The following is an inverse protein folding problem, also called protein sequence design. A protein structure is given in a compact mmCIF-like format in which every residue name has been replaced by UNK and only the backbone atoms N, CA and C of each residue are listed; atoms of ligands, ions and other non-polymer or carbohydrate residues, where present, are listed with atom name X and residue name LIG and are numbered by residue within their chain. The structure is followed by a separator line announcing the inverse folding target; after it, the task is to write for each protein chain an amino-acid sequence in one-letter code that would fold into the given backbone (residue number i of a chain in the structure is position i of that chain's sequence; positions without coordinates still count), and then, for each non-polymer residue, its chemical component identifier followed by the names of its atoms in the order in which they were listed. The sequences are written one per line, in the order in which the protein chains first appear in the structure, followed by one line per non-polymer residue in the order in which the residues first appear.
data_IF_008045848839
#
_entry.id   IF_008045848839
#
_cell.length_a   1.000
_cell.length_b   1.000
_cell.length_c   1.000
_cell.angle_alpha   90.00
_cell.angle_beta   90.00
_cell.angle_gamma   90.00
#
_symmetry.space_group_name_H-M   'P 1'
#
loop_
_entity.id
_entity.type
_entity.pdbx_description
1 polymer ?
#
# COMPACT_ATOMS: atom_id res chain seq x y z
N UNK A 1 36.74 -35.45 -4.66
CA UNK A 1 37.27 -34.22 -4.23
C UNK A 1 35.75 -33.24 -4.51
N UNK A 2 34.80 -33.41 -4.27
CA UNK A 2 33.63 -32.56 -4.06
C UNK A 2 34.14 -31.40 -3.79
N UNK A 3 33.88 -30.81 -4.62
CA UNK A 3 33.82 -29.00 -4.18
C UNK A 3 32.09 -28.88 -3.44
N UNK A 4 32.08 -28.42 -2.58
CA UNK A 4 30.35 -28.21 -1.89
C UNK A 4 30.50 -26.73 -2.46
N UNK A 5 29.51 -26.61 -3.54
CA UNK A 5 29.23 -24.78 -4.16
C UNK A 5 28.25 -24.94 -2.63
N UNK A 6 28.74 -24.15 -1.47
CA UNK A 6 27.80 -23.56 -0.26
C UNK A 6 26.81 -22.53 -0.96
N UNK A 7 25.64 -23.36 -1.73
CA UNK A 7 24.54 -22.42 -2.19
C UNK A 7 23.88 -21.70 -0.90
N UNK A 8 24.68 -20.30 -0.77
CA UNK A 8 24.42 -19.46 0.30
C UNK A 8 22.68 -19.03 -0.56
N UNK A 9 21.85 -19.13 0.39
CA UNK A 9 20.37 -18.73 0.43
C UNK A 9 21.03 -17.32 0.08
N UNK A 10 20.17 -16.50 -0.78
CA UNK A 10 20.72 -14.93 -0.79
C UNK A 10 19.97 -14.39 -0.35
N UNK A 11 18.74 -14.64 0.87
CA UNK A 11 17.83 -13.78 1.22
C UNK A 11 18.08 -14.23 2.72
N UNK A 12 19.31 -14.54 3.45
CA UNK A 12 19.79 -14.46 5.19
C UNK A 12 20.07 -13.12 5.51
N UNK A 13 20.12 -11.96 4.98
CA UNK A 13 20.58 -10.54 5.78
C UNK A 13 19.91 -9.46 4.28
N UNK A 14 19.31 -9.53 4.00
CA UNK A 14 18.58 -8.03 2.90
C UNK A 14 18.69 -6.59 3.83
N UNK A 15 18.76 -7.24 5.32
CA UNK A 15 18.83 -5.55 5.84
C UNK A 15 19.71 -5.18 5.99
N UNK A 16 21.07 -5.19 5.99
CA UNK A 16 22.22 -4.77 5.62
C UNK A 16 22.36 -4.22 4.31
N UNK A 17 21.56 -4.60 3.42
CA UNK A 17 22.17 -4.40 1.91
C UNK A 17 21.83 -3.05 1.95
N UNK A 18 22.72 -1.85 0.66
CA UNK A 18 22.32 -0.98 0.33
C UNK A 18 21.05 -0.68 -0.54
N UNK A 19 20.26 0.46 -0.89
CA UNK A 19 19.33 0.68 -1.12
C UNK A 19 19.78 0.41 -2.95
N UNK A 20 20.95 1.04 -3.70
CA UNK A 20 21.15 0.33 -4.61
C UNK A 20 21.33 -1.56 -5.07
N UNK A 21 21.98 -2.23 -3.85
CA UNK A 21 22.06 -3.68 -4.07
C UNK A 21 20.43 -4.09 -3.93
N UNK A 22 20.15 -3.53 -3.37
CA UNK A 22 18.65 -4.24 -2.99
C UNK A 22 17.31 -3.59 -3.95
N UNK A 23 17.58 -2.80 -4.65
CA UNK A 23 17.13 -2.52 -6.08
C UNK A 23 17.50 -3.50 -7.10
N UNK A 24 18.33 -3.48 -7.59
CA UNK A 24 19.53 -4.48 -8.84
C UNK A 24 18.69 -5.92 -8.15
N UNK A 25 18.70 -6.17 -6.63
CA UNK A 25 17.90 -7.53 -6.24
C UNK A 25 16.60 -7.81 -6.77
N UNK A 26 15.78 -6.67 -6.91
CA UNK A 26 14.65 -6.43 -7.16
C UNK A 26 14.25 -6.78 -8.50
N UNK A 27 15.04 -6.28 -9.25
CA UNK A 27 15.06 -6.36 -11.21
C UNK A 27 14.74 -7.75 -11.09
N UNK A 28 15.65 -9.09 -10.62
CA UNK A 28 15.84 -10.09 -10.82
C UNK A 28 14.87 -11.04 -9.64
N UNK A 29 14.11 -10.45 -8.73
CA UNK A 29 13.15 -11.11 -7.87
C UNK A 29 12.09 -11.68 -8.63
N UNK A 30 11.73 -12.75 -7.32
CA UNK A 30 10.70 -13.90 -8.05
C UNK A 30 9.75 -14.07 -6.81
N UNK A 31 8.35 -14.06 -7.07
CA UNK A 31 7.16 -15.00 -5.90
C UNK A 31 7.85 -14.21 -4.60
N UNK A 32 8.21 -14.73 -3.43
CA UNK A 32 7.76 -13.81 -2.07
C UNK A 32 9.41 -13.21 -1.93
N UNK A 33 10.10 -13.30 -3.13
CA UNK A 33 11.66 -12.29 -2.62
C UNK A 33 11.29 -10.75 -3.00
N UNK A 34 10.09 -10.56 -3.66
CA UNK A 34 9.47 -9.24 -3.79
C UNK A 34 9.08 -9.02 -1.57
N UNK A 35 8.06 -10.12 -1.23
CA UNK A 35 8.20 -9.55 0.31
C UNK A 35 9.11 -9.12 1.21
N UNK A 36 10.22 -10.15 0.83
CA UNK A 36 11.17 -9.61 1.77
C UNK A 36 11.98 -8.71 1.17
N UNK A 37 12.08 -7.80 0.21
CA UNK A 37 12.41 -6.92 -0.25
C UNK A 37 11.55 -5.61 0.68
N UNK A 38 10.00 -5.95 -0.10
CA UNK A 38 8.56 -4.92 0.52
C UNK A 38 9.23 -4.59 2.09
N UNK A 39 9.21 -5.91 3.03
CA UNK A 39 9.16 -5.67 4.04
C UNK A 39 11.26 -4.68 4.73
N UNK A 40 11.96 -5.27 4.00
CA UNK A 40 13.20 -4.50 4.58
C UNK A 40 12.91 -2.81 3.63
N UNK A 41 12.62 -2.91 2.76
CA UNK A 41 12.70 -1.54 2.79
C UNK A 41 11.74 -0.43 3.24
N UNK A 42 10.54 -0.92 3.55
CA UNK A 42 9.84 -0.50 4.46
C UNK A 42 10.57 -0.35 6.02
N UNK A 43 11.31 -1.28 6.40
CA UNK A 43 11.92 -1.22 7.66
C UNK A 43 12.95 0.09 7.60
N UNK A 44 13.83 0.35 6.54
CA UNK A 44 14.46 1.11 6.44
C UNK A 44 13.53 2.78 6.10
N UNK A 45 12.45 2.83 5.53
CA UNK A 45 11.77 3.64 5.12
C UNK A 45 11.84 4.65 6.59
N UNK A 46 11.05 3.66 8.11
CA UNK A 46 10.18 4.43 8.94
C UNK A 46 11.86 4.41 9.86
N UNK A 47 13.22 4.20 9.73
CA UNK A 47 14.41 4.67 10.69
C UNK A 47 14.30 6.34 10.74
N UNK A 48 14.27 6.89 11.92
CA UNK A 48 14.16 8.16 11.88
C UNK A 48 15.86 8.72 12.09
N UNK A 49 16.60 7.74 12.40
CA UNK A 49 17.87 8.15 11.65
C UNK A 49 18.38 8.05 10.50
N UNK A 50 17.79 8.05 9.07
CA UNK A 50 18.31 8.41 7.98
C UNK A 50 17.29 9.60 7.92
N UNK A 51 18.56 10.28 6.68
CA UNK A 51 17.90 11.43 6.33
C UNK A 51 16.03 11.06 5.41
N UNK A 52 15.36 12.27 5.31
CA UNK A 52 13.68 12.34 4.77
C UNK A 52 14.09 11.66 3.06
N UNK A 53 15.26 12.44 2.37
CA UNK A 53 15.12 11.89 1.15
C UNK A 53 15.55 10.21 0.89
N UNK A 54 16.29 9.70 1.54
CA UNK A 54 16.60 8.38 2.01
C UNK A 54 15.52 7.67 2.36
N UNK A 55 14.82 8.17 2.78
CA UNK A 55 13.57 7.76 4.21
C UNK A 55 12.50 7.45 2.68
N UNK A 56 12.19 8.46 1.67
CA UNK A 56 11.50 8.27 0.60
C UNK A 56 11.89 7.35 -0.27
N UNK A 57 13.34 7.06 -0.71
CA UNK A 57 13.67 6.15 -1.63
C UNK A 57 13.28 4.85 -1.68
N UNK A 58 13.78 4.58 0.30
CA UNK A 58 13.58 3.33 0.39
C UNK A 58 12.01 2.70 0.66
N UNK A 59 11.16 3.91 0.73
CA UNK A 59 9.51 3.56 0.63
C UNK A 59 9.08 3.32 -0.36
N UNK A 60 9.70 3.77 -1.65
CA UNK A 60 9.65 3.93 -3.52
C UNK A 60 9.98 2.55 -3.65
N UNK A 61 10.61 2.21 -3.50
CA UNK A 61 11.49 0.54 -3.51
C UNK A 61 10.24 -0.39 -2.44
N UNK A 62 9.94 -0.02 -1.39
CA UNK A 62 9.22 -0.83 -1.06
C UNK A 62 7.49 -0.90 -1.89
N UNK A 63 7.50 0.50 -2.41
CA UNK A 63 5.87 0.27 -3.43
C UNK A 63 6.08 -0.72 -4.67
N UNK A 64 7.20 -0.52 -5.05
CA UNK A 64 7.55 -1.19 -6.38
C UNK A 64 7.63 -2.83 -6.09
N UNK A 65 8.55 -3.04 -5.06
CA UNK A 65 8.15 -4.66 -4.45
C UNK A 65 6.56 -5.04 -4.26
N UNK A 66 6.08 -4.00 -3.42
CA UNK A 66 4.20 -4.30 -3.08
C UNK A 66 3.78 -4.65 -4.63
N UNK A 67 4.01 -3.68 -5.90
CA UNK A 67 3.56 -4.18 -6.98
C UNK A 67 3.53 -4.92 -7.67
N UNK A 68 4.60 -5.70 -7.76
CA UNK A 68 5.32 -7.22 -8.46
C UNK A 68 4.54 -8.34 -7.27
N UNK A 69 3.98 -8.32 -6.02
CA UNK A 69 4.24 -9.20 -5.28
C UNK A 69 2.98 -10.13 -6.26
N UNK A 70 3.06 -11.72 -6.06
CA UNK A 70 1.96 -12.31 -6.79
C UNK A 70 0.87 -12.24 -6.00
N UNK A 71 -0.76 -12.13 -6.46
CA UNK A 71 -1.72 -12.21 -5.36
C UNK A 71 -2.83 -11.95 -6.52
N UNK A 72 -3.06 -13.35 -6.52
CA UNK A 72 -4.98 -13.90 -7.42
C UNK A 72 -5.98 -13.70 -6.54
N UNK A 73 -6.08 -13.44 -5.41
CA UNK A 73 -7.02 -13.74 -4.14
C UNK A 73 -7.26 -12.44 -4.19
N UNK A 74 -9.02 -11.80 -3.75
CA UNK A 74 -9.23 -10.69 -3.29
C UNK A 74 -8.57 -10.11 -2.22
N UNK A 75 -8.24 -11.32 -1.33
CA UNK A 75 -7.38 -10.77 0.40
C UNK A 75 -5.85 -10.21 -0.48
N UNK A 76 -5.31 -11.11 -1.39
CA UNK A 76 -4.01 -10.42 -1.89
C UNK A 76 -4.05 -9.19 -2.05
N UNK A 77 -4.84 -8.59 -3.54
CA UNK A 77 -5.52 -7.38 -3.73
C UNK A 77 -5.30 -6.29 -3.01
N UNK A 78 -6.46 -7.12 -1.81
CA UNK A 78 -7.05 -6.20 -0.63
C UNK A 78 -5.55 -5.51 0.15
N UNK A 79 -4.72 -6.61 0.51
CA UNK A 79 -3.51 -6.35 1.49
C UNK A 79 -2.78 -5.33 0.51
N UNK A 80 -2.51 -5.85 -0.81
CA UNK A 80 -1.50 -4.92 -1.21
C UNK A 80 -1.77 -3.41 -1.71
N UNK A 81 -3.20 -3.21 -1.66
CA UNK A 81 -3.70 -1.81 -1.74
C UNK A 81 -3.89 -1.21 -0.47
N UNK A 82 -3.60 -1.44 0.69
CA UNK A 82 -4.21 -1.26 1.87
C UNK A 82 -2.60 -0.63 2.36
N UNK A 83 -1.43 -1.75 1.40
CA UNK A 83 -0.24 -1.18 2.25
C UNK A 83 0.41 -0.22 1.72
N UNK A 84 -0.16 -0.61 0.15
CA UNK A 84 0.50 1.24 -0.73
C UNK A 84 -0.46 2.36 0.07
N UNK A 85 -1.61 2.15 0.20
CA UNK A 85 -1.80 3.41 0.80
C UNK A 85 -1.73 3.82 2.08
N UNK A 86 -1.51 2.87 3.18
CA UNK A 86 -0.01 2.88 4.41
C UNK A 86 0.88 3.73 4.14
N UNK A 87 1.74 3.43 3.21
CA UNK A 87 2.97 3.75 2.86
C UNK A 87 3.04 5.31 2.45
N UNK A 88 2.03 5.35 2.02
CA UNK A 88 1.86 6.55 0.80
C UNK A 88 1.15 8.00 1.83
N UNK A 89 0.62 7.75 2.68
CA UNK A 89 0.08 8.51 4.01
C UNK A 89 0.96 8.54 4.37
N UNK A 90 1.46 7.69 4.99
CA UNK A 90 3.03 7.61 6.19
C UNK A 90 3.88 8.58 5.70
N UNK A 91 3.93 8.19 4.45
CA UNK A 91 5.41 9.42 4.03
C UNK A 91 4.91 10.83 4.11
N UNK A 92 4.06 11.00 3.37
CA UNK A 92 3.09 12.46 2.99
C UNK A 92 2.72 12.91 4.36
N UNK A 93 2.48 12.52 5.82
CA UNK A 93 2.12 13.17 6.94
C UNK A 93 3.71 13.04 7.55
N UNK A 94 4.40 11.95 7.36
CA UNK A 94 6.09 12.68 8.35
C UNK A 94 7.49 13.03 7.63
N UNK A 95 7.41 12.69 6.08
CA UNK A 95 8.14 13.59 5.40
C UNK A 95 7.87 14.92 4.59
N UNK A 96 6.27 15.30 4.43
CA UNK A 96 5.82 16.07 3.76
C UNK A 96 5.11 15.70 2.32
N UNK A 97 4.39 16.45 1.85
CA UNK A 97 3.19 16.04 0.55
C UNK A 97 4.65 16.48 -0.59
N UNK A 98 5.03 15.73 -1.36
CA UNK A 98 5.46 15.88 -2.92
C UNK A 98 4.78 16.38 -4.04
N UNK A 99 4.22 17.05 -4.53
CA UNK A 99 2.84 17.31 -5.44
C UNK A 99 3.59 17.08 -7.16
N UNK A 100 5.34 17.23 -6.90
CA UNK A 100 5.65 16.74 -8.22
C UNK A 100 6.10 14.99 -8.44
N UNK A 101 6.24 14.66 -7.41
CA UNK A 101 6.39 13.06 -7.33
C UNK A 101 5.09 12.23 -6.98
N UNK A 102 4.38 11.97 -7.93
CA UNK A 102 2.85 10.97 -8.06
C UNK A 102 3.08 9.95 -6.95
N UNK A 103 4.00 9.63 -6.49
CA UNK A 103 4.03 8.46 -5.44
C UNK A 103 3.50 9.25 -4.14
N UNK A 104 3.82 10.29 -3.72
CA UNK A 104 3.56 11.13 -2.67
C UNK A 104 2.77 12.64 -2.83
N UNK A 105 1.76 12.77 -3.50
CA UNK A 105 0.95 13.82 -4.06
C UNK A 105 0.00 13.32 -2.98
N UNK A 106 -0.87 14.06 -2.60
CA UNK A 106 -1.98 13.43 -1.89
C UNK A 106 -3.41 13.68 -2.68
N UNK A 107 -3.24 14.26 -3.92
CA UNK A 107 -4.09 14.47 -4.91
C UNK A 107 -4.31 13.07 -5.82
N UNK A 108 -3.33 12.57 -6.04
CA UNK A 108 -2.91 11.25 -6.98
C UNK A 108 -3.12 10.37 -6.02
N UNK A 109 -2.74 10.13 -4.81
CA UNK A 109 -3.01 9.41 -3.90
C UNK A 109 -4.60 9.38 -3.31
N UNK A 110 -5.29 10.29 -3.30
CA UNK A 110 -7.00 10.21 -3.57
C UNK A 110 -7.60 9.42 -5.11
N UNK A 111 -6.83 9.79 -5.67
CA UNK A 111 -7.82 9.61 -7.57
C UNK A 111 -7.28 8.18 -7.38
N UNK A 112 -6.17 7.53 -6.78
CA UNK A 112 -5.88 6.12 -6.36
C UNK A 112 -6.59 5.33 -5.72
N UNK A 113 -7.25 5.70 -4.28
CA UNK A 113 -7.65 5.46 -3.75
C UNK A 113 -9.31 5.66 -3.68
N UNK A 114 -9.88 6.45 -4.53
CA UNK A 114 -11.30 5.98 -5.32
C UNK A 114 -11.51 5.28 -6.58
N UNK A 115 -10.27 5.43 -7.21
CA UNK A 115 -10.31 3.76 -8.15
C UNK A 115 -10.08 2.43 -7.28
N UNK A 116 -9.69 2.86 -6.48
CA UNK A 116 -9.60 1.42 -6.02
C UNK A 116 -10.55 0.81 -4.94
N UNK A 117 -11.81 1.93 -4.93
CA UNK A 117 -12.76 1.30 -3.91
C UNK A 117 -13.76 1.10 -4.74
N UNK A 118 -13.77 1.50 -6.39
CA UNK A 118 -14.36 0.78 -6.83
C UNK A 118 -15.86 0.75 -6.89
N UNK A 119 -16.64 1.07 -6.16
CA UNK A 119 -18.67 1.03 -5.61
C UNK A 119 -18.43 2.47 -5.00
N UNK A 120 -19.71 2.98 -5.30
CA UNK A 120 -19.85 4.24 -4.85
C UNK A 120 -19.82 3.97 -3.36
N UNK A 121 -20.55 4.77 -2.56
CA UNK A 121 -20.52 4.88 -1.17
C UNK A 121 -22.03 4.50 -0.79
N UNK A 122 -22.95 4.63 -1.34
CA UNK A 122 -24.29 3.89 -2.14
C UNK A 122 -24.62 2.60 -1.98
N UNK A 123 -23.40 2.32 -3.02
CA UNK A 123 -23.51 0.79 -3.72
C UNK A 123 -22.87 -0.12 -2.12
N UNK A 124 -22.22 0.51 -1.56
CA UNK A 124 -21.29 -0.44 -0.40
C UNK A 124 -22.12 -0.41 0.25
N UNK A 125 -23.41 1.19 0.96
CA UNK A 125 -24.47 0.41 1.98
C UNK A 125 -25.22 -0.07 1.15
N UNK A 126 -25.48 -0.78 0.48
CA UNK A 126 -26.52 -1.46 -0.23
C UNK A 126 -26.05 -2.97 -0.10
N UNK A 127 -25.16 -3.18 -0.33
CA UNK A 127 -24.49 -4.55 -0.19
C UNK A 127 -24.22 -4.88 1.39
N UNK A 128 -23.75 -3.73 2.20
CA UNK A 128 -23.23 -3.97 3.39
C UNK A 128 -24.92 -4.48 4.20
N UNK A 129 -25.65 -3.71 3.67
CA UNK A 129 -27.16 -4.54 4.71
C UNK A 129 -27.42 -6.08 4.44
N UNK A 130 -27.45 -6.82 3.61
CA UNK A 130 -27.29 -8.05 3.17
C UNK A 130 -25.68 -8.72 3.39
N UNK A 131 -25.37 -8.21 4.10
CA UNK A 131 -23.42 -8.75 4.03
C UNK A 131 -23.40 -10.55 4.07
N UNK A 132 -24.20 -10.86 5.08
CA UNK A 132 -24.58 -12.68 5.62
C UNK A 132 -24.35 -13.39 4.16
N UNK A 133 -25.04 -12.82 3.37
CA UNK A 133 -26.16 -13.56 2.32
C UNK A 133 -24.44 -13.31 0.65
N UNK A 134 -23.77 -12.62 1.20
CA UNK A 134 -23.14 -12.50 -0.04
C UNK A 134 -21.50 -13.39 -0.16
N UNK A 135 -21.54 -13.39 -1.20
CA UNK A 135 -20.25 -14.55 -1.71
C UNK A 135 -18.89 -14.16 -1.20
N UNK A 136 -18.22 -15.03 -0.46
CA UNK A 136 -16.70 -14.67 -0.18
C UNK A 136 -15.74 -13.34 -0.81
N UNK A 137 -16.04 -13.15 -2.14
CA UNK A 137 -15.27 -12.30 -2.79
C UNK A 137 -16.22 -10.84 -2.83
N UNK A 138 -17.22 -10.77 -2.45
CA UNK A 138 -18.25 -9.45 -2.09
C UNK A 138 -17.43 -9.21 -0.49
N UNK A 139 -17.87 -10.29 0.71
CA UNK A 139 -17.25 -10.18 1.85
C UNK A 139 -16.07 -9.27 1.78
N UNK A 140 -14.76 -9.98 0.80
CA UNK A 140 -13.77 -9.44 0.77
C UNK A 140 -13.55 -8.33 0.65
N UNK A 141 -14.21 -7.79 -0.93
CA UNK A 141 -14.48 -6.41 -1.45
C UNK A 141 -15.21 -5.29 -0.58
N UNK A 142 -16.16 -5.48 0.51
CA UNK A 142 -16.68 -4.83 1.80
C UNK A 142 -15.20 -4.96 2.97
N UNK A 143 -14.79 -5.16 2.98
CA UNK A 143 -13.53 -5.71 3.98
C UNK A 143 -12.44 -4.69 3.31
N UNK A 144 -11.64 -4.47 2.34
CA UNK A 144 -11.29 -3.57 1.66
C UNK A 144 -11.25 -2.25 1.59
N UNK A 145 -12.56 -2.26 1.12
CA UNK A 145 -13.27 -1.07 1.34
C UNK A 145 -13.35 -0.16 3.13
N UNK A 146 -13.80 -1.20 3.79
CA UNK A 146 -13.53 -0.70 5.47
C UNK A 146 -12.33 -0.53 5.67
N UNK A 147 -11.33 -1.25 5.44
CA UNK A 147 -9.95 -1.26 5.65
C UNK A 147 -9.27 0.08 4.91
N UNK A 148 -9.79 0.38 3.58
CA UNK A 148 -9.15 2.03 3.25
C UNK A 148 -9.52 3.29 3.57
N UNK A 149 -11.33 2.67 4.32
CA UNK A 149 -11.96 3.87 4.94
C UNK A 149 -11.66 4.22 6.12
N UNK A 150 -10.81 3.07 6.60
CA UNK A 150 -10.36 3.60 8.12
C UNK A 150 -9.67 4.79 8.26
N UNK A 151 -8.50 5.19 7.34
CA UNK A 151 -7.82 6.17 6.87
C UNK A 151 -7.80 7.38 6.52
N UNK A 152 -9.05 7.97 5.95
CA UNK A 152 -9.22 8.68 4.76
C UNK A 152 -9.44 10.35 5.26
N UNK A 153 -9.92 10.15 6.18
CA UNK A 153 -9.86 11.65 7.10
C UNK A 153 -8.06 11.71 7.57
N UNK A 154 -7.57 11.24 7.84
CA UNK A 154 -6.05 11.61 7.64
C UNK A 154 -5.59 11.99 5.69
N UNK A 155 -6.36 12.12 4.83
CA UNK A 155 -5.75 11.97 3.40
C UNK A 155 -6.51 13.32 2.98
N UNK A 156 -8.04 13.53 3.41
CA UNK A 156 -8.75 14.45 3.37
C UNK A 156 -8.25 16.07 3.73
N UNK A 157 -7.70 15.63 4.70
CA UNK A 157 -6.85 16.50 5.84
C UNK A 157 -5.87 17.63 4.38
N UNK A 158 -5.81 16.69 3.91
CA UNK A 158 -3.75 17.35 2.77
C UNK A 158 -5.11 17.90 1.18
N UNK A 159 -5.91 17.48 1.26
CA UNK A 159 -6.91 17.73 0.07
C UNK A 159 -7.43 18.87 0.21
N UNK A 160 -7.04 19.79 -1.07
CA UNK A 160 -7.96 20.96 -1.35
C UNK A 160 -9.74 21.00 -0.92
N UNK A 161 -10.53 21.50 -1.42
CA UNK A 161 -11.73 21.28 -1.77
C UNK A 161 -11.91 21.06 -3.68
N UNK A 162 -12.66 19.40 -3.40
CA UNK A 162 -12.83 19.35 -4.99
C UNK A 162 -13.83 17.98 -4.58
N UNK A 163 -14.36 17.96 -5.99
CA UNK A 163 -14.97 16.87 -6.37
C UNK A 163 -14.78 15.31 -5.60
N UNK A 164 -13.23 14.81 -5.95
CA UNK A 164 -12.29 13.72 -5.33
C UNK A 164 -12.55 13.84 -3.49
N UNK A 165 -12.04 15.08 -3.47
CA UNK A 165 -12.37 14.92 -1.99
C UNK A 165 -13.65 14.70 -0.95
N UNK A 166 -14.92 15.81 -1.28
CA UNK A 166 -16.09 15.48 -1.59
C UNK A 166 -16.51 13.91 -1.10
N UNK A 167 -16.07 13.20 -2.71
CA UNK A 167 -16.41 11.51 -2.77
C UNK A 167 -15.68 11.01 -1.56
N UNK A 168 -14.58 10.88 -1.06
CA UNK A 168 -13.68 10.12 0.01
C UNK A 168 -14.34 11.29 1.50
N UNK A 169 -15.27 12.12 1.70
CA UNK A 169 -15.85 12.53 2.59
C UNK A 169 -17.12 11.63 3.08
N UNK A 170 -17.99 11.04 2.13
CA UNK A 170 -19.06 9.95 1.69
C UNK A 170 -18.63 8.69 1.98
N UNK A 171 -17.29 8.43 1.57
CA UNK A 171 -16.91 7.20 2.09
C UNK A 171 -16.29 7.18 3.86
N UNK A 172 -16.15 8.67 4.60
CA UNK A 172 -15.50 8.16 5.76
C UNK A 172 -17.00 8.11 6.75
N UNK A 173 -18.17 8.56 6.11
CA UNK A 173 -19.68 8.74 6.49
C UNK A 173 -20.23 7.16 6.52
N UNK A 174 -19.65 6.71 4.99
CA UNK A 174 -20.35 4.91 4.90
C UNK A 174 -19.64 4.06 6.21
N UNK A 175 -17.90 4.35 6.27
CA UNK A 175 -17.26 3.54 7.08
C UNK A 175 -18.18 2.52 8.01
N UNK A 176 -19.01 3.07 8.99
CA UNK A 176 -19.86 2.77 10.11
C UNK A 176 -20.88 1.90 9.52
N UNK A 177 -21.26 1.94 8.12
CA UNK A 177 -22.37 0.94 7.56
C UNK A 177 -21.53 -0.90 7.16
N UNK A 178 -20.02 -0.72 6.84
CA UNK A 178 -19.10 -1.81 6.54
C UNK A 178 -19.02 -2.44 7.66
N UNK A 179 -19.48 -4.27 7.12
CA UNK A 179 -19.06 -5.15 8.25
C UNK A 179 -17.76 -5.15 8.48
#
# INVERSE_FOLDING_TARGET
MNADADHENPTNDLSTWTIERLRSFTENAQGQQFEAVRVVAQGHAYRADEPPEARRQWAKLSLQANQRLPGDSVWDRARATQHNFMLRMWVIDQLGPDDEDHDWSPETLAADTVTALALTPAEARALATHWRDLAIEQIGELRRHKNLTAHLDRLVDHLRPSPIRDQLLAWTETRRHLP
#
